data_IF_304268195043
#
_entry.id   IF_304268195043
#
_cell.length_a   1.000
_cell.length_b   1.000
_cell.length_c   1.000
_cell.angle_alpha   90.00
_cell.angle_beta   90.00
_cell.angle_gamma   90.00
#
_symmetry.space_group_name_H-M   'P 1'
#
loop_
_entity.id
_entity.type
_entity.pdbx_description
1 polymer ?
#
# COMPACT_ATOMS: atom_id res chain seq x y z
N UNK A 1 16.94 32.64 25.57
CA UNK A 1 15.92 31.62 25.77
C UNK A 1 15.27 31.69 24.16
N UNK A 2 15.95 32.06 23.13
CA UNK A 2 15.41 31.97 21.59
C UNK A 2 16.32 30.69 20.96
N UNK A 3 17.48 30.40 21.77
CA UNK A 3 18.25 29.36 21.82
C UNK A 3 18.27 27.63 21.71
N UNK A 4 17.52 27.86 23.35
CA UNK A 4 16.82 26.74 23.63
C UNK A 4 15.60 26.58 23.24
N UNK A 5 14.86 27.28 22.74
CA UNK A 5 14.04 26.55 22.04
C UNK A 5 13.90 25.36 20.54
N UNK A 6 15.29 26.74 19.89
CA UNK A 6 15.85 26.21 18.17
C UNK A 6 16.09 24.61 19.19
N UNK A 7 17.63 24.69 20.16
CA UNK A 7 18.13 23.22 20.46
C UNK A 7 16.85 22.65 20.94
N UNK A 8 15.29 22.52 21.36
CA UNK A 8 14.24 22.04 21.75
C UNK A 8 14.01 21.02 20.71
N UNK A 9 13.68 22.23 19.60
CA UNK A 9 13.21 21.69 18.27
C UNK A 9 13.91 20.77 17.33
N UNK A 10 15.21 21.13 17.46
CA UNK A 10 16.28 20.29 16.80
C UNK A 10 16.29 19.17 17.52
N UNK A 11 16.21 18.67 18.52
CA UNK A 11 16.30 17.89 19.59
C UNK A 11 15.10 16.58 19.13
N UNK A 12 13.67 17.18 19.56
CA UNK A 12 12.41 16.41 18.90
C UNK A 12 12.61 16.39 16.93
N UNK A 13 12.93 17.16 16.41
CA UNK A 13 13.55 16.87 15.14
C UNK A 13 14.12 15.77 14.70
N UNK A 14 15.15 15.32 15.38
CA UNK A 14 16.45 14.24 15.53
C UNK A 14 16.13 13.02 16.39
N UNK A 15 15.24 13.35 17.54
CA UNK A 15 14.72 12.27 18.05
C UNK A 15 13.15 11.11 17.33
N UNK A 16 12.97 11.76 16.29
CA UNK A 16 11.72 11.75 15.55
C UNK A 16 12.35 10.72 14.72
N UNK A 17 13.79 10.13 14.76
CA UNK A 17 14.11 9.59 14.05
C UNK A 17 14.95 8.33 14.24
N UNK A 18 14.83 8.48 15.91
CA UNK A 18 15.26 7.00 17.11
C UNK A 18 13.87 6.09 17.05
N UNK A 19 14.76 5.07 17.14
CA UNK A 19 13.55 4.12 18.14
C UNK A 19 12.84 4.36 19.13
N UNK A 20 13.23 5.40 19.36
CA UNK A 20 12.19 6.18 20.71
C UNK A 20 11.04 6.87 19.39
N UNK A 21 11.41 7.66 19.04
CA UNK A 21 10.62 9.08 18.62
C UNK A 21 9.65 7.47 17.52
N UNK A 22 9.76 6.31 16.63
CA UNK A 22 8.96 5.90 16.63
C UNK A 22 7.80 5.16 17.13
N UNK A 23 8.40 4.44 18.23
CA UNK A 23 7.92 3.74 19.26
C UNK A 23 6.59 4.97 19.52
N UNK A 24 7.25 6.26 20.16
CA UNK A 24 6.06 6.75 20.84
C UNK A 24 5.44 7.42 19.45
N UNK A 25 5.40 7.26 18.12
CA UNK A 25 4.64 7.65 16.97
C UNK A 25 3.63 6.12 16.95
N UNK A 26 3.86 5.23 17.07
CA UNK A 26 3.23 3.55 17.13
C UNK A 26 2.28 4.09 18.42
N UNK A 27 2.97 4.11 19.27
CA UNK A 27 1.91 4.33 20.73
C UNK A 27 0.44 5.10 20.65
N UNK A 28 0.79 6.49 19.76
CA UNK A 28 0.26 7.23 20.17
C UNK A 28 -0.59 7.30 19.35
N UNK A 29 -0.79 6.52 17.73
CA UNK A 29 -1.31 6.55 16.68
C UNK A 29 -3.04 6.02 17.39
N UNK A 30 -3.89 6.29 17.10
CA UNK A 30 -5.43 6.02 17.10
C UNK A 30 -6.42 6.73 16.83
N UNK A 31 -7.39 6.07 16.37
CA UNK A 31 -8.15 6.52 15.18
C UNK A 31 -8.41 7.40 13.77
N UNK A 32 -8.37 8.60 14.74
CA UNK A 32 -8.44 9.91 13.16
C UNK A 32 -7.31 10.33 12.89
N UNK A 33 -6.23 10.11 14.24
CA UNK A 33 -4.98 10.14 13.62
C UNK A 33 -4.31 9.00 12.53
N UNK A 34 -4.96 7.76 12.49
CA UNK A 34 -4.20 6.88 11.84
C UNK A 34 -4.02 8.18 10.21
N UNK A 35 -4.09 8.71 9.97
CA UNK A 35 -4.08 9.31 8.60
C UNK A 35 -3.06 10.41 8.54
N UNK A 36 -2.63 10.83 9.89
CA UNK A 36 -1.43 11.40 9.99
C UNK A 36 -0.26 10.84 10.40
N UNK A 37 -0.62 9.55 11.31
CA UNK A 37 0.22 9.05 11.18
C UNK A 37 1.22 8.20 10.29
N UNK A 38 0.62 8.24 9.01
CA UNK A 38 0.51 7.72 7.82
C UNK A 38 1.46 8.50 6.94
N UNK A 39 0.99 10.07 6.59
CA UNK A 39 1.28 11.18 6.16
C UNK A 39 2.99 11.46 6.42
N UNK A 40 3.39 11.32 8.35
CA UNK A 40 4.08 11.26 8.72
C UNK A 40 5.35 10.03 8.09
N UNK A 41 4.75 8.64 7.70
CA UNK A 41 5.67 8.22 7.11
C UNK A 41 6.33 8.07 5.68
N UNK A 42 5.22 9.17 4.89
CA UNK A 42 5.40 9.58 3.85
C UNK A 42 5.84 10.18 3.69
N UNK A 43 6.22 12.11 4.31
CA UNK A 43 6.80 12.93 4.68
C UNK A 43 8.16 12.41 4.80
N UNK A 44 8.19 11.76 5.40
CA UNK A 44 9.92 10.73 6.25
C UNK A 44 10.46 10.22 5.03
N UNK A 45 9.91 9.24 4.21
CA UNK A 45 10.07 8.56 3.15
C UNK A 45 10.41 9.71 1.84
N UNK A 46 9.98 11.00 2.07
CA UNK A 46 10.00 12.36 0.66
C UNK A 46 11.61 12.88 1.10
N UNK A 47 11.74 13.22 2.27
CA UNK A 47 12.65 14.00 2.66
C UNK A 47 14.03 13.27 3.00
N UNK A 48 14.13 11.92 3.04
CA UNK A 48 14.62 10.84 2.92
C UNK A 48 15.71 10.19 1.62
N UNK A 49 16.46 9.90 1.64
CA UNK A 49 17.25 8.97 0.26
C UNK A 49 16.64 7.29 1.00
N UNK A 50 16.50 6.72 -0.28
CA UNK A 50 15.80 5.88 -0.37
C UNK A 50 16.58 4.92 0.50
N UNK A 51 18.03 4.94 -0.15
CA UNK A 51 19.18 3.90 0.72
C UNK A 51 19.30 3.95 2.44
N UNK A 52 18.87 4.69 2.68
CA UNK A 52 18.93 5.70 4.26
C UNK A 52 17.64 5.27 5.01
N UNK A 53 16.86 4.93 4.59
CA UNK A 53 15.73 4.72 5.27
C UNK A 53 15.58 3.24 6.11
N UNK A 54 15.06 3.38 7.39
CA UNK A 54 15.14 2.45 8.24
C UNK A 54 13.47 1.07 7.54
N UNK A 55 13.84 0.23 6.73
CA UNK A 55 12.62 -0.27 6.26
C UNK A 55 11.70 -0.94 7.07
N UNK A 56 12.58 -1.64 8.10
CA UNK A 56 12.19 -2.18 9.26
C UNK A 56 10.80 -1.65 10.19
N UNK A 57 11.36 -0.50 10.23
CA UNK A 57 10.21 0.19 11.08
C UNK A 57 9.13 0.61 10.32
N UNK A 58 8.99 1.17 9.09
CA UNK A 58 8.65 1.46 7.98
C UNK A 58 7.29 0.24 8.13
N UNK A 59 7.79 -0.89 7.83
CA UNK A 59 6.96 -2.07 7.82
C UNK A 59 6.16 -2.86 9.09
N UNK A 60 6.95 -2.06 10.10
CA UNK A 60 6.35 -2.38 11.88
C UNK A 60 5.10 -1.54 11.66
N UNK A 61 5.44 -0.23 11.86
CA UNK A 61 4.39 1.20 11.50
C UNK A 61 3.15 0.63 10.58
N UNK A 62 3.39 0.63 9.24
CA UNK A 62 2.48 -0.27 8.10
C UNK A 62 1.73 -1.02 8.89
N UNK A 63 1.96 -2.06 9.62
CA UNK A 63 2.00 -3.12 10.07
C UNK A 63 0.81 -3.25 10.90
N UNK A 64 0.92 -2.07 11.87
CA UNK A 64 0.15 -1.26 13.01
C UNK A 64 -0.96 -0.45 12.59
N UNK A 65 -0.84 0.23 11.59
CA UNK A 65 -1.72 1.09 11.14
C UNK A 65 -2.47 0.23 10.54
N UNK A 66 -2.26 -1.07 10.01
CA UNK A 66 -3.02 -2.07 8.71
C UNK A 66 -4.00 -3.38 9.64
N UNK A 67 -3.36 -3.39 10.55
CA UNK A 67 -4.57 -3.94 11.80
C UNK A 67 -5.14 -3.19 12.77
N UNK A 68 -4.92 -1.80 12.72
CA UNK A 68 -5.81 -0.91 12.67
C UNK A 68 -6.90 -0.59 11.85
N UNK A 69 -7.05 -1.18 10.76
CA UNK A 69 -7.93 -1.15 9.36
C UNK A 69 -7.74 0.37 8.37
N UNK A 70 -6.60 0.66 8.60
CA UNK A 70 -6.13 1.92 8.19
C UNK A 70 -6.04 1.39 6.18
N UNK A 71 -6.46 1.31 5.58
CA UNK A 71 -6.06 0.75 4.39
C UNK A 71 -5.07 0.97 3.30
N UNK A 72 -4.74 2.55 3.69
CA UNK A 72 -3.58 3.12 2.97
C UNK A 72 -1.95 2.07 3.55
N UNK A 73 -2.38 1.76 4.35
CA UNK A 73 -1.18 1.08 5.39
C UNK A 73 -0.89 -0.55 4.98
N UNK A 74 -2.05 -0.77 4.52
CA UNK A 74 -2.35 -2.41 3.92
C UNK A 74 -1.66 -2.05 2.77
N UNK A 75 -2.24 -1.25 1.66
CA UNK A 75 -2.09 -0.97 0.75
C UNK A 75 -0.08 -1.29 0.33
N UNK A 76 0.43 -0.32 1.16
CA UNK A 76 1.78 0.21 1.43
C UNK A 76 2.54 -1.17 1.45
N UNK A 77 1.87 -2.12 2.35
CA UNK A 77 2.79 -3.37 2.89
C UNK A 77 2.32 -4.40 1.53
N UNK A 78 1.37 -4.15 0.75
CA UNK A 78 1.20 -5.46 -0.45
C UNK A 78 2.56 -4.78 -1.36
N UNK A 79 2.54 -3.61 -1.60
CA UNK A 79 3.05 -3.05 -2.72
C UNK A 79 4.62 -3.29 -2.29
N UNK A 80 5.25 -2.97 -1.13
CA UNK A 80 6.35 -3.28 -0.88
C UNK A 80 6.90 -5.12 -0.71
N UNK A 81 5.88 -5.82 -0.67
CA UNK A 81 6.41 -7.49 -1.04
C UNK A 81 5.83 -7.48 -2.16
N UNK A 82 5.76 -6.67 -3.46
CA UNK A 82 5.38 -6.72 -4.61
C UNK A 82 6.69 -6.49 -5.65
N UNK A 83 7.75 -5.91 -4.86
CA UNK A 83 8.92 -5.56 -5.84
C UNK A 83 9.89 -5.45 -5.16
N UNK A 84 11.23 -6.01 -6.11
CA UNK A 84 12.66 -6.22 -4.91
C UNK A 84 13.10 -4.40 -5.32
N UNK A 85 12.52 -3.81 -4.59
CA UNK A 85 12.77 -2.66 -4.36
C UNK A 85 14.10 -1.95 -3.52
N UNK A 86 13.73 -2.70 -2.32
CA UNK A 86 14.93 -2.47 -1.01
C UNK A 86 15.58 -4.27 -0.92
N UNK A 87 16.88 -3.61 -0.47
CA UNK A 87 17.74 -5.22 -0.88
C UNK A 87 16.95 -6.04 0.30
N UNK A 88 16.86 -5.41 1.46
CA UNK A 88 16.45 -6.01 2.58
C UNK A 88 14.90 -6.75 2.95
N UNK A 89 13.68 -5.98 1.90
CA UNK A 89 13.05 -6.96 1.94
C UNK A 89 12.81 -7.51 0.52
N UNK A 90 12.95 -9.21 0.76
CA UNK A 90 12.23 -9.70 -0.24
C UNK A 90 11.21 -10.04 -1.06
N UNK A 91 10.96 -9.92 -1.78
CA UNK A 91 9.59 -10.38 -2.62
C UNK A 91 9.17 -11.48 -2.47
N UNK A 92 7.34 -11.32 -1.85
CA UNK A 92 6.75 -12.02 -0.91
C UNK A 92 5.38 -11.97 -1.41
N UNK A 93 4.91 -12.63 -2.27
CA UNK A 93 3.40 -12.66 -3.20
C UNK A 93 2.44 -12.85 -2.42
N UNK A 94 2.96 -13.90 -1.53
CA UNK A 94 1.89 -14.23 -0.66
C UNK A 94 1.18 -13.28 0.65
N UNK A 95 2.74 -12.48 1.13
CA UNK A 95 2.57 -11.43 2.20
C UNK A 95 1.66 -9.85 1.21
N UNK A 96 1.96 -10.15 0.14
CA UNK A 96 1.49 -8.77 -1.07
C UNK A 96 0.02 -9.67 -1.20
N UNK A 97 -0.90 -10.47 -1.58
CA UNK A 97 -1.63 -11.01 -1.90
C UNK A 97 -2.49 -10.39 -0.55
N UNK A 98 -1.94 -10.82 0.69
CA UNK A 98 -2.74 -10.98 2.06
C UNK A 98 -3.07 -9.28 2.46
N UNK A 99 -2.28 -8.13 2.03
CA UNK A 99 -2.22 -7.60 2.66
C UNK A 99 -2.93 -6.18 1.36
N UNK A 100 -2.82 -6.72 -0.18
CA UNK A 100 -3.46 -5.90 -0.98
C UNK A 100 -5.53 -5.92 -0.69
N UNK A 101 -5.58 -7.79 -0.30
CA UNK A 101 -6.75 -8.19 -0.21
C UNK A 101 -6.87 -7.36 1.34
N UNK A 102 -7.03 -7.37 2.45
CA UNK A 102 -7.18 -6.26 3.10
C UNK A 102 -7.23 -5.14 3.31
N UNK A 103 -6.39 -4.72 2.53
CA UNK A 103 -6.37 -3.01 1.48
C UNK A 103 -7.79 -2.63 0.99
N UNK A 104 -7.77 -3.62 -0.13
CA UNK A 104 -9.08 -3.56 -1.04
C UNK A 104 -10.68 -3.82 -0.35
N UNK A 105 -10.74 -4.83 0.57
CA UNK A 105 -11.80 -4.92 1.45
C UNK A 105 -12.38 -3.48 2.03
N UNK A 106 -10.80 -3.03 2.56
CA UNK A 106 -10.99 -1.50 3.16
C UNK A 106 -11.38 -0.39 2.10
N UNK A 107 -11.64 -0.72 0.95
CA UNK A 107 -11.88 -0.42 -0.46
C UNK A 107 -10.83 0.92 -0.47
N UNK A 108 -9.83 0.34 -0.54
CA UNK A 108 -8.73 1.07 -1.44
C UNK A 108 -8.66 0.20 -3.00
N UNK A 109 -8.80 1.56 -3.80
CA UNK A 109 -9.08 0.88 -5.12
C UNK A 109 -7.57 0.61 -5.62
N UNK A 110 -6.43 1.31 -5.42
CA UNK A 110 -5.32 0.77 -6.15
C UNK A 110 -5.08 -0.46 -5.29
N UNK A 111 -5.10 -1.03 -4.02
CA UNK A 111 -5.01 -2.30 -3.45
C UNK A 111 -5.69 -3.47 -4.49
N UNK A 112 -7.76 -2.84 -4.66
CA UNK A 112 -8.07 -3.73 -5.53
C UNK A 112 -7.37 -3.78 -6.92
N UNK A 113 -6.73 -2.57 -7.52
CA UNK A 113 -6.52 -2.93 -8.97
C UNK A 113 -5.08 -4.29 -9.03
N UNK A 114 -4.25 -3.67 -7.87
CA UNK A 114 -2.65 -4.62 -7.30
C UNK A 114 -3.76 -5.92 -7.57
N UNK A 115 -4.48 -6.52 -6.95
CA UNK A 115 -5.04 -7.73 -6.79
C UNK A 115 -5.28 -8.24 -7.88
N UNK A 116 -6.68 -7.59 -8.71
CA UNK A 116 -7.24 -7.96 -9.57
C UNK A 116 -6.22 -8.23 -11.07
N UNK A 117 -4.51 -7.66 -10.52
CA UNK A 117 -3.25 -7.80 -11.85
C UNK A 117 -3.04 -9.05 -11.28
N UNK A 118 -2.79 -9.52 -9.88
CA UNK A 118 -2.39 -10.92 -9.43
C UNK A 118 -3.34 -11.56 -10.04
N UNK A 119 -4.74 -11.86 -9.75
CA UNK A 119 -5.62 -13.00 -10.85
C UNK A 119 -5.32 -13.02 -12.16
N UNK A 120 -5.27 -11.69 -13.00
CA UNK A 120 -5.26 -11.85 -14.41
C UNK A 120 -3.59 -12.52 -14.78
N UNK A 121 -2.52 -12.32 -14.41
CA UNK A 121 -0.94 -12.77 -14.51
C UNK A 121 -1.29 -14.13 -13.94
N UNK A 122 -1.90 -14.65 -13.12
CA UNK A 122 -2.14 -15.95 -12.37
C UNK A 122 -0.69 -15.89 -11.14
N UNK A 123 -0.27 -14.81 -10.69
CA UNK A 123 0.71 -14.22 -9.70
C UNK A 123 0.54 -14.72 -8.76
N UNK A 124 0.72 -15.60 -7.69
CA UNK A 124 0.26 -16.30 -6.57
C UNK A 124 -1.10 -17.16 -6.71
N UNK A 125 -2.18 -16.08 -6.89
CA UNK A 125 -3.43 -16.77 -7.30
C UNK A 125 -3.54 -17.18 -8.65
N UNK A 126 -4.51 -18.79 -8.65
CA UNK A 126 -4.19 -19.02 -10.45
C UNK A 126 -4.81 -17.96 -11.22
N UNK A 127 -4.70 -18.30 -12.29
CA UNK A 127 -4.92 -16.99 -13.20
C UNK A 127 -6.80 -17.42 -13.25
N UNK A 128 -7.62 -16.16 -13.21
CA UNK A 128 -8.87 -16.18 -13.35
C UNK A 128 -9.09 -14.55 -13.77
N UNK A 129 -9.66 -14.61 -14.49
CA UNK A 129 -10.24 -13.47 -15.65
C UNK A 129 -11.43 -12.74 -14.87
N UNK A 130 -12.32 -13.79 -14.45
CA UNK A 130 -13.25 -13.33 -13.41
C UNK A 130 -13.49 -12.68 -12.54
N UNK A 131 -12.61 -13.15 -11.22
CA UNK A 131 -11.89 -12.63 -10.43
C UNK A 131 -11.45 -11.18 -10.51
N UNK A 132 -10.36 -11.46 -11.45
CA UNK A 132 -9.86 -10.14 -11.74
C UNK A 132 -10.76 -9.14 -12.45
N UNK A 133 -11.79 -9.19 -13.04
CA UNK A 133 -12.99 -8.12 -13.24
C UNK A 133 -13.32 -7.46 -12.20
N UNK A 134 -14.45 -8.82 -11.25
CA UNK A 134 -14.77 -8.20 -9.99
C UNK A 134 -13.41 -6.83 -9.48
N UNK A 135 -12.61 -7.30 -9.51
CA UNK A 135 -11.48 -6.51 -8.36
C UNK A 135 -11.51 -5.17 -9.43
N UNK A 136 -11.23 -5.10 -10.55
CA UNK A 136 -11.21 -4.07 -12.05
C UNK A 136 -12.59 -3.12 -12.07
N UNK A 137 -13.60 -3.62 -11.53
CA UNK A 137 -14.93 -3.11 -11.79
C UNK A 137 -14.79 -2.26 -10.47
N UNK A 138 -14.56 -3.22 -9.20
CA UNK A 138 -14.64 -1.99 -8.22
C UNK A 138 -13.39 -1.36 -8.02
N UNK A 139 -12.38 -1.33 -8.61
CA UNK A 139 -10.92 -0.44 -8.44
C UNK A 139 -11.48 1.10 -9.63
N UNK A 140 -12.17 0.20 -10.77
CA UNK A 140 -12.84 1.47 -12.04
C UNK A 140 -13.84 2.27 -11.60
N UNK A 141 -14.88 2.21 -10.07
CA UNK A 141 -15.88 2.63 -9.82
C UNK A 141 -15.85 4.17 -9.27
N UNK A 142 -14.22 4.53 -9.12
CA UNK A 142 -14.02 5.65 -8.32
C UNK A 142 -13.64 6.52 -9.23
N UNK A 143 -14.18 7.92 -9.15
CA UNK A 143 -13.71 8.74 -10.26
C UNK A 143 -12.39 9.86 -9.86
N UNK A 144 -11.90 9.31 -8.84
CA UNK A 144 -10.84 10.59 -8.61
C UNK A 144 -9.64 10.33 -7.93
N UNK A 145 -9.12 8.95 -8.87
CA UNK A 145 -7.46 8.65 -9.10
C UNK A 145 -7.38 8.16 -10.36
N UNK A 146 -5.82 8.42 -10.32
CA UNK A 146 -5.13 8.09 -11.83
C UNK A 146 -4.77 5.99 -11.99
N UNK A 147 -5.26 5.99 -10.58
CA UNK A 147 -5.07 4.32 -10.76
C UNK A 147 -6.60 4.23 -10.88
N UNK A 148 -7.82 4.45 -10.73
CA UNK A 148 -8.44 4.36 -11.75
C UNK A 148 -8.71 4.19 -13.24
N UNK A 149 -8.08 4.73 -14.15
CA UNK A 149 -8.25 4.66 -14.96
C UNK A 149 -7.36 3.74 -15.52
N UNK A 150 -6.07 3.43 -14.99
CA UNK A 150 -5.01 1.87 -15.42
C UNK A 150 -6.32 0.45 -14.95
N UNK A 151 -7.11 0.66 -14.04
CA UNK A 151 -7.79 -0.38 -13.46
C UNK A 151 -9.19 -0.65 -14.54
N UNK A 152 -9.41 0.79 -15.09
CA UNK A 152 -10.84 0.61 -15.86
C UNK A 152 -10.27 0.09 -17.34
N UNK A 153 -8.99 0.75 -17.67
CA UNK A 153 -8.63 -0.05 -19.13
C UNK A 153 -8.17 -1.71 -19.34
N UNK A 154 -8.11 -2.04 -17.36
CA UNK A 154 -7.67 -3.66 -17.23
C UNK A 154 -8.94 -4.78 -17.63
N UNK A 155 -9.95 -3.51 -16.98
CA UNK A 155 -11.54 -4.45 -17.05
C UNK A 155 -12.16 -4.47 -18.41
N UNK A 156 -12.11 -3.35 -19.20
CA UNK A 156 -12.36 -3.10 -20.74
C UNK A 156 -11.13 -4.23 -21.72
N UNK A 157 -9.68 -4.26 -21.63
CA UNK A 157 -9.32 -5.89 -21.70
C UNK A 157 -9.86 -7.28 -21.18
N UNK A 158 -10.19 -7.28 -20.20
CA UNK A 158 -10.62 -8.89 -19.51
C UNK A 158 -12.25 -9.19 -20.34
N UNK A 159 -12.76 -8.11 -20.00
CA UNK A 159 -13.68 -7.74 -20.67
C UNK A 159 -13.71 -8.76 -22.33
N UNK A 160 -12.76 -8.29 -23.55
CA UNK A 160 -12.54 -8.85 -24.35
C UNK A 160 -12.10 -9.95 -24.46
N UNK A 161 -11.08 -10.25 -23.37
CA UNK A 161 -10.46 -11.89 -23.44
C UNK A 161 -12.05 -12.93 -23.24
N UNK A 162 -12.27 -12.30 -21.86
CA UNK A 162 -14.05 -12.96 -21.76
C UNK A 162 -15.00 -13.34 -22.95
N UNK A 163 -15.09 -12.41 -23.82
CA UNK A 163 -15.57 -12.21 -25.22
C UNK A 163 -15.60 -13.55 -26.21
N UNK A 164 -13.96 -13.27 -26.35
CA UNK A 164 -13.34 -14.32 -27.06
C UNK A 164 -13.46 -15.72 -26.69
N UNK A 165 -13.34 -16.01 -25.18
CA UNK A 165 -13.21 -17.23 -25.09
C UNK A 165 -14.65 -17.84 -25.12
N UNK A 166 -15.56 -16.64 -24.95
CA UNK A 166 -16.80 -17.09 -25.52
C UNK A 166 -17.34 -17.42 -26.88
N UNK A 167 -16.67 -17.10 -27.42
CA UNK A 167 -17.20 -16.72 -28.90
C UNK A 167 -16.32 -18.36 -29.85
N UNK A 168 -15.41 -18.42 -29.05
CA UNK A 168 -14.33 -19.61 -29.21
C UNK A 168 -15.02 -21.34 -28.37
N UNK A 169 -15.79 -21.08 -28.10
CA UNK A 169 -16.80 -22.25 -27.33
C UNK A 169 -16.32 -22.90 -26.50
N UNK A 170 -15.69 -22.44 -25.77
CA UNK A 170 -14.82 -22.99 -24.63
C UNK A 170 -15.25 -23.89 -24.19
#
# INVERSE_FOLDING_TARGET
MKQLILYFLIINFLNAYSEIGINNVIENCKGAQYKECYDAISDFKNDNNYADINWKWIIKLNKNLCDASYAKACMSLGNLYTINSIQEIKVDLEKSAIYNTKACELNNMIACNNLGVMYKYGKFYKKDYKKALELFMKSCSNKDHSAVEKACRSKEEIIRILQEEIDSGG
#
